data_IF_694308388959
#
_entry.id   IF_694308388959
#
_cell.length_a   1.000
_cell.length_b   1.000
_cell.length_c   1.000
_cell.angle_alpha   90.00
_cell.angle_beta   90.00
_cell.angle_gamma   90.00
#
_symmetry.space_group_name_H-M   'P 1'
#
loop_
_entity.id
_entity.type
_entity.pdbx_description
1 polymer ?
#
# COMPACT_ATOMS: atom_id res chain seq x y z
N UNK A 1 9.38 -8.16 0.23
CA UNK A 1 9.26 -7.07 0.51
C UNK A 1 8.88 -6.05 -0.38
N UNK A 2 6.85 -5.66 0.16
CA UNK A 2 6.19 -5.14 -0.10
C UNK A 2 5.31 -5.02 -1.73
N UNK A 3 6.16 -6.73 -2.38
CA UNK A 3 5.49 -7.74 -3.07
C UNK A 3 4.86 -6.62 -4.18
N UNK A 4 3.78 -6.55 -4.68
CA UNK A 4 3.05 -6.06 -5.89
C UNK A 4 2.04 -4.39 -5.10
N UNK A 5 2.72 -3.79 -4.21
CA UNK A 5 1.91 -2.91 -3.40
C UNK A 5 2.60 -1.68 -4.54
N UNK A 6 1.29 -1.01 -5.16
CA UNK A 6 1.21 0.07 -5.25
C UNK A 6 1.41 1.24 -4.94
N UNK A 7 1.72 2.66 -5.82
CA UNK A 7 1.95 3.84 -5.13
C UNK A 7 1.27 4.43 -4.16
N UNK A 8 0.02 4.12 -4.83
CA UNK A 8 -1.37 4.63 -3.96
C UNK A 8 -1.38 3.99 -2.56
N UNK A 9 -1.27 2.46 -2.44
CA UNK A 9 -0.70 1.67 -1.41
C UNK A 9 -0.06 2.09 -0.18
N UNK A 10 1.54 1.88 -0.82
CA UNK A 10 2.83 2.84 -0.13
C UNK A 10 2.45 4.06 0.53
N UNK A 11 1.47 5.21 -0.03
CA UNK A 11 0.77 6.39 -0.11
C UNK A 11 0.16 6.14 0.90
N UNK A 12 -1.06 5.30 1.37
CA UNK A 12 -1.86 5.45 1.95
C UNK A 12 -1.80 4.71 3.37
N UNK A 13 -0.58 3.82 3.29
CA UNK A 13 0.12 3.61 4.67
C UNK A 13 1.10 4.70 5.11
N UNK A 14 1.67 5.11 4.66
CA UNK A 14 2.59 6.42 5.03
C UNK A 14 1.62 7.49 5.39
N UNK A 15 0.65 7.50 4.67
CA UNK A 15 -0.71 8.53 5.38
C UNK A 15 -0.68 8.38 6.78
N UNK A 16 -0.72 6.79 7.33
CA UNK A 16 -1.97 6.38 7.72
C UNK A 16 -0.89 6.31 9.24
N UNK A 17 0.14 6.40 8.66
CA UNK A 17 1.21 6.39 9.88
C UNK A 17 1.43 7.46 10.34
N UNK A 18 1.42 8.70 9.78
CA UNK A 18 1.16 10.26 10.07
C UNK A 18 2.66 10.66 9.34
N UNK A 19 3.62 9.76 8.80
CA UNK A 19 4.09 10.26 7.70
C UNK A 19 3.60 11.55 6.79
N UNK A 20 4.61 12.54 6.36
CA UNK A 20 4.52 13.35 5.51
C UNK A 20 5.28 13.11 3.95
N UNK A 21 4.58 13.08 3.56
CA UNK A 21 4.71 12.25 1.36
C UNK A 21 4.44 13.40 0.54
N UNK A 22 5.61 13.77 0.29
CA UNK A 22 5.55 14.53 -1.28
C UNK A 22 5.00 13.55 -2.19
N UNK A 23 4.20 14.48 -2.93
CA UNK A 23 3.31 13.47 -3.86
C UNK A 23 4.25 13.25 -4.91
N UNK A 24 5.35 14.24 -5.36
CA UNK A 24 6.41 13.29 -6.27
C UNK A 24 7.27 12.34 -6.31
N UNK A 25 6.82 11.71 -4.92
CA UNK A 25 8.13 10.65 -4.50
C UNK A 25 7.22 9.45 -5.75
N UNK A 26 8.48 8.39 -6.26
CA UNK A 26 8.40 7.59 -6.69
C UNK A 26 8.29 6.11 -5.81
N UNK A 27 7.69 5.26 -6.39
CA UNK A 27 7.88 4.10 -5.50
C UNK A 27 8.95 3.62 -4.53
N UNK A 28 10.15 3.62 -5.67
CA UNK A 28 11.37 3.25 -4.78
C UNK A 28 11.61 4.38 -3.52
N UNK A 29 10.88 5.40 -3.53
CA UNK A 29 11.95 5.94 -2.69
C UNK A 29 10.34 6.04 -1.55
N UNK A 30 9.62 5.65 -1.84
CA UNK A 30 8.06 5.42 -0.58
C UNK A 30 8.70 4.28 -0.26
N UNK A 31 8.48 3.13 -0.78
CA UNK A 31 9.25 1.69 0.16
C UNK A 31 10.50 2.15 0.97
N UNK A 32 11.24 2.63 0.65
CA UNK A 32 12.85 3.50 1.27
C UNK A 32 12.06 3.94 2.45
N UNK A 33 10.82 5.35 2.63
CA UNK A 33 10.18 5.86 4.14
C UNK A 33 10.05 4.83 4.23
N UNK A 34 8.81 3.85 4.52
CA UNK A 34 8.51 2.81 4.83
C UNK A 34 8.98 2.19 5.76
N UNK A 35 10.25 1.42 5.07
CA UNK A 35 11.22 0.97 5.70
C UNK A 35 12.18 1.53 7.09
N UNK A 36 11.98 2.82 6.81
CA UNK A 36 12.65 4.16 7.95
C UNK A 36 11.78 4.19 9.00
N UNK A 37 10.46 4.16 8.97
CA UNK A 37 9.34 5.01 9.61
C UNK A 37 9.50 3.98 10.70
N UNK A 38 9.07 4.49 12.14
CA UNK A 38 9.41 3.41 13.03
C UNK A 38 8.65 2.83 13.78
N UNK A 39 6.63 2.87 13.13
CA UNK A 39 6.23 1.51 13.16
C UNK A 39 6.58 0.23 12.09
N UNK A 40 7.00 0.59 10.88
CA UNK A 40 7.97 -0.69 10.21
C UNK A 40 9.36 -1.05 11.54
N UNK A 41 9.86 -0.79 12.03
CA UNK A 41 10.86 -0.24 13.20
C UNK A 41 10.75 -1.26 14.05
N UNK A 42 9.22 -0.60 14.49
CA UNK A 42 8.72 -1.41 16.10
C UNK A 42 8.06 -3.03 15.57
N UNK A 43 7.76 -3.02 14.53
CA UNK A 43 6.42 -4.47 13.76
C UNK A 43 6.40 -3.87 12.49
N UNK A 44 7.52 -4.59 11.70
CA UNK A 44 7.85 -4.96 10.36
C UNK A 44 6.43 -5.98 9.95
N UNK A 45 6.28 -6.71 10.78
CA UNK A 45 5.45 -7.86 10.78
C UNK A 45 3.63 -6.82 10.17
N UNK A 46 3.62 -6.37 11.18
CA UNK A 46 2.44 -5.57 10.73
C UNK A 46 2.12 -4.67 9.78
N UNK A 47 3.22 -4.28 9.53
CA UNK A 47 3.02 -3.44 8.20
C UNK A 47 2.84 -4.30 6.74
N UNK A 48 3.90 -5.26 6.95
CA UNK A 48 3.64 -6.13 5.38
C UNK A 48 2.30 -6.89 5.44
N UNK A 49 1.42 -7.02 6.54
CA UNK A 49 -0.11 -7.83 7.27
C UNK A 49 -1.11 -6.39 6.70
N UNK A 50 -0.77 -4.99 6.93
CA UNK A 50 -1.35 -4.01 6.62
C UNK A 50 -1.42 -3.87 5.19
N UNK A 51 -0.15 -3.88 4.33
CA UNK A 51 -0.23 -3.95 2.74
C UNK A 51 -0.99 -5.11 2.60
N UNK A 52 -0.51 -6.19 2.54
CA UNK A 52 -0.92 -7.72 2.73
C UNK A 52 -2.98 -7.57 1.88
N UNK A 53 -3.34 -6.91 3.13
CA UNK A 53 -4.64 -6.41 3.46
C UNK A 53 -5.36 -5.85 2.28
N UNK A 54 -4.34 -4.75 2.40
CA UNK A 54 -4.91 -3.40 0.93
C UNK A 54 -4.72 -4.44 -0.41
N UNK A 55 -3.53 -4.62 -0.37
CA UNK A 55 -4.00 -5.61 -1.62
C UNK A 55 -4.39 -6.81 -2.28
N UNK A 56 -4.97 -7.24 -1.15
CA UNK A 56 -6.44 -8.10 -1.37
C UNK A 56 -7.62 -7.54 -1.90
N UNK A 57 -7.29 -6.28 -0.69
CA UNK A 57 -9.46 -5.54 -1.37
C UNK A 57 -8.89 -4.98 -2.41
N UNK A 58 -7.74 -4.58 -2.97
CA UNK A 58 -8.15 -3.85 -4.44
C UNK A 58 -8.08 -5.07 -5.64
N UNK A 59 -7.28 -6.23 -5.04
CA UNK A 59 -7.59 -7.33 -5.95
C UNK A 59 -9.61 -7.46 -6.12
N UNK A 60 -10.03 -7.76 -5.14
CA UNK A 60 -11.35 -7.96 -4.93
C UNK A 60 -12.10 -7.14 -5.53
N UNK A 61 -11.96 -5.54 -5.39
CA UNK A 61 -13.05 -4.56 -6.09
C UNK A 61 -12.77 -4.92 -7.54
N UNK A 62 -11.52 -5.14 -8.22
CA UNK A 62 -10.86 -5.28 -9.25
C UNK A 62 -11.70 -6.04 -10.01
N UNK A 63 -12.08 -7.27 -9.21
CA UNK A 63 -12.34 -8.65 -10.17
C UNK A 63 -13.79 -8.34 -9.81
N UNK A 64 -14.45 -7.65 -8.84
CA UNK A 64 -16.12 -6.85 -9.10
C UNK A 64 -16.23 -6.45 -10.38
N UNK A 65 -15.63 -5.11 -10.26
CA UNK A 65 -15.27 -4.65 -11.51
C UNK A 65 -15.54 -4.89 -12.92
N UNK A 66 -14.52 -5.59 -13.18
CA UNK A 66 -14.80 -6.75 -14.32
C UNK A 66 -16.30 -7.74 -14.18
N UNK A 67 -16.44 -8.03 -13.44
CA UNK A 67 -17.74 -8.81 -13.25
C UNK A 67 -19.16 -8.10 -13.36
N UNK A 68 -18.94 -6.70 -12.48
CA UNK A 68 -19.83 -6.00 -13.43
C UNK A 68 -19.99 -5.21 -14.65
N UNK A 69 -19.09 -5.01 -15.07
CA UNK A 69 -18.75 -4.50 -16.51
C UNK A 69 -19.03 -6.01 -17.83
N UNK A 70 -18.83 -6.87 -17.46
CA UNK A 70 -19.10 -8.47 -18.27
C UNK A 70 -20.62 -8.79 -18.06
N UNK A 71 -21.23 -7.95 -17.69
CA UNK A 71 -22.86 -8.19 -17.07
C UNK A 71 -23.43 -6.80 -18.10
N UNK A 72 -22.87 -6.26 -18.16
CA UNK A 72 -23.68 -4.89 -18.80
C UNK A 72 -23.68 -4.47 -20.20
#
# INVERSE_FOLDING_TARGET
MFGNATKDDLVTVLDELGETIDSDLGILKLKHKLMLSKSYLEDEEFICNVLASMMEDSMEKEMYRKKVEERR
#
